data_IF_512045608086
#
_entry.id   IF_512045608086
#
_cell.length_a   1.000
_cell.length_b   1.000
_cell.length_c   1.000
_cell.angle_alpha   90.00
_cell.angle_beta   90.00
_cell.angle_gamma   90.00
#
_symmetry.space_group_name_H-M   'P 1'
#
loop_
_entity.id
_entity.type
_entity.pdbx_description
1 polymer ?
#
# COMPACT_ATOMS: atom_id res chain seq x y z
N UNK A 1 26.03 -6.97 -4.13
CA UNK A 1 25.96 -5.28 -4.52
C UNK A 1 24.43 -5.07 -5.29
N UNK A 2 24.53 -6.29 -6.40
CA UNK A 2 22.93 -5.81 -7.20
C UNK A 2 21.72 -6.65 -6.66
N UNK A 3 21.67 -7.40 -5.26
CA UNK A 3 20.65 -7.79 -5.18
C UNK A 3 19.74 -7.26 -3.72
N UNK A 4 20.63 -6.52 -3.18
CA UNK A 4 20.68 -4.83 -2.33
C UNK A 4 19.80 -4.00 -2.75
N UNK A 5 20.62 -3.69 -3.83
CA UNK A 5 19.75 -2.67 -4.28
C UNK A 5 18.10 -3.07 -5.25
N UNK A 6 18.24 -4.34 -5.42
CA UNK A 6 16.64 -4.70 -6.39
C UNK A 6 15.79 -4.92 -5.04
N UNK A 7 16.37 -5.53 -3.96
CA UNK A 7 15.51 -5.15 -2.72
C UNK A 7 14.77 -3.86 -2.35
N UNK A 8 15.98 -2.69 -2.52
CA UNK A 8 15.60 -1.52 -1.79
C UNK A 8 14.77 -0.92 -2.96
N UNK A 9 15.13 -0.74 -4.49
CA UNK A 9 14.08 -0.24 -5.17
C UNK A 9 12.70 -1.23 -5.00
N UNK A 10 12.45 -2.19 -5.02
CA UNK A 10 10.73 -3.14 -4.92
C UNK A 10 11.07 -2.59 -3.31
N UNK A 11 10.97 -2.30 -2.51
CA UNK A 11 10.74 -1.80 -0.95
C UNK A 11 9.85 -0.17 -1.31
N UNK A 12 10.85 0.49 -1.91
CA UNK A 12 10.49 1.69 -2.45
C UNK A 12 9.29 2.39 -3.63
N UNK A 13 8.90 1.34 -3.83
CA UNK A 13 8.12 0.97 -5.00
C UNK A 13 6.84 0.44 -4.22
N UNK A 14 6.85 -0.53 -3.60
CA UNK A 14 5.36 -0.73 -2.76
C UNK A 14 5.13 0.23 -1.83
N UNK A 15 6.28 0.97 -0.89
CA UNK A 15 5.89 2.20 -0.09
C UNK A 15 4.72 3.44 -1.09
N UNK A 16 5.80 3.52 -2.28
CA UNK A 16 5.00 4.73 -2.81
C UNK A 16 3.43 4.17 -2.84
N UNK A 17 3.24 2.58 -3.92
CA UNK A 17 1.83 2.24 -4.01
C UNK A 17 1.06 2.79 -2.41
N UNK A 18 1.54 2.10 -1.74
CA UNK A 18 1.01 1.47 -0.43
C UNK A 18 0.37 3.40 0.28
N UNK A 19 1.82 4.68 0.00
CA UNK A 19 0.93 5.96 0.55
C UNK A 19 -0.03 6.34 -0.51
N UNK A 20 0.53 6.08 -1.75
CA UNK A 20 -0.70 6.93 -2.89
C UNK A 20 -2.30 6.13 -2.61
N UNK A 21 -2.42 4.70 -1.97
CA UNK A 21 -3.59 3.86 -2.02
C UNK A 21 -3.89 4.61 -0.59
N UNK A 22 -3.18 4.74 0.56
CA UNK A 22 -3.37 5.95 1.93
C UNK A 22 -4.19 7.11 1.27
N UNK A 23 -3.62 7.89 0.69
CA UNK A 23 -4.11 8.85 0.08
C UNK A 23 -5.77 8.96 -0.19
N UNK A 24 -5.71 7.89 -1.57
CA UNK A 24 -7.03 8.01 -2.13
C UNK A 24 -7.86 7.57 -0.90
N UNK A 25 -8.06 6.76 -0.38
CA UNK A 25 -8.79 6.38 0.95
C UNK A 25 -9.30 7.76 1.77
N UNK A 26 -8.19 8.28 2.03
CA UNK A 26 -8.42 9.58 3.44
C UNK A 26 -9.37 9.99 2.38
N UNK A 27 -8.95 10.38 0.70
CA UNK A 27 -9.57 11.65 0.12
C UNK A 27 -11.14 11.11 0.02
N UNK A 28 -11.63 9.64 -0.09
CA UNK A 28 -12.39 9.34 -0.19
C UNK A 28 -13.65 9.56 1.18
N UNK A 29 -12.47 9.05 2.24
CA UNK A 29 -13.29 8.85 3.82
C UNK A 29 -14.02 10.57 4.31
N UNK A 30 -13.36 11.68 3.86
CA UNK A 30 -13.21 12.98 3.78
C UNK A 30 -14.74 13.53 3.76
N UNK A 31 -15.32 12.74 2.79
CA UNK A 31 -16.78 13.07 1.89
C UNK A 31 -17.52 12.68 3.19
N UNK A 32 -18.49 13.61 3.06
CA UNK A 32 -19.92 13.41 4.32
C UNK A 32 -20.53 12.20 4.34
N UNK A 33 -20.87 11.65 2.94
CA UNK A 33 -21.19 10.53 2.61
C UNK A 33 -21.06 9.83 1.42
N UNK A 34 -21.10 8.67 1.40
CA UNK A 34 -20.19 7.74 0.51
C UNK A 34 -21.52 7.07 -0.84
N UNK A 35 -21.79 6.98 -1.67
CA UNK A 35 -21.97 6.07 -2.68
C UNK A 35 -21.40 4.79 -3.10
N UNK A 36 -22.77 3.67 -3.26
CA UNK A 36 -22.08 2.14 -3.13
C UNK A 36 -20.62 1.95 -4.15
N UNK A 37 -20.80 2.66 -4.85
CA UNK A 37 -19.29 2.19 -5.50
C UNK A 37 -18.05 2.94 -5.11
N UNK A 38 -18.09 4.19 -3.89
CA UNK A 38 -17.18 4.92 -3.57
C UNK A 38 -16.82 3.82 -2.24
N UNK A 39 -18.17 3.06 -1.56
CA UNK A 39 -17.94 2.12 -0.35
C UNK A 39 -16.92 0.84 -1.03
N UNK A 40 -17.38 0.69 -2.00
CA UNK A 40 -16.51 -0.61 -2.77
C UNK A 40 -15.07 -0.31 -3.18
N UNK A 41 -14.95 0.87 -3.54
CA UNK A 41 -13.29 0.65 -3.98
C UNK A 41 -12.84 1.60 -2.91
N UNK A 42 -13.46 2.16 -1.76
CA UNK A 42 -12.79 1.93 -0.39
C UNK A 42 -12.32 0.43 0.02
N UNK A 43 -13.21 -0.63 0.14
CA UNK A 43 -12.84 -1.25 -0.16
C UNK A 43 -12.08 -2.53 -0.54
N UNK A 44 -11.89 -2.13 -1.59
CA UNK A 44 -10.79 -2.33 -2.94
C UNK A 44 -9.56 -2.06 -2.78
N UNK A 45 -9.51 -0.48 -2.41
CA UNK A 45 -8.31 -0.21 -2.04
C UNK A 45 -7.51 -0.42 -0.58
N UNK A 46 -8.59 -0.72 0.20
CA UNK A 46 -8.50 -1.27 1.90
C UNK A 46 -7.15 -2.51 1.73
N UNK A 47 -8.14 -3.62 0.72
CA UNK A 47 -7.35 -5.11 0.37
C UNK A 47 -6.20 -4.62 -0.46
N UNK A 48 -5.80 -3.78 -0.98
CA UNK A 48 -4.79 -3.39 -2.28
C UNK A 48 -3.33 -3.18 -0.65
N UNK A 49 -4.19 -2.17 -0.44
CA UNK A 49 -2.20 -1.35 0.86
C UNK A 49 -2.47 -2.71 1.92
N UNK A 50 -3.08 -3.04 2.18
CA UNK A 50 -2.64 -4.23 2.58
C UNK A 50 -1.93 -5.67 2.16
N UNK A 51 -2.00 -5.29 0.83
CA UNK A 51 -1.09 -6.52 0.36
C UNK A 51 0.32 -6.00 0.18
N UNK A 52 0.42 -4.60 -0.10
CA UNK A 52 1.72 -3.91 -0.16
C UNK A 52 1.88 -3.55 1.37
N UNK A 53 1.43 -3.71 2.00
CA UNK A 53 2.26 -3.79 3.73
C UNK A 53 2.44 -4.86 3.84
N UNK A 54 2.11 -5.70 3.43
CA UNK A 54 2.66 -7.92 3.70
C UNK A 54 3.90 -7.66 3.09
N UNK A 55 4.24 -7.36 2.17
CA UNK A 55 5.06 -7.16 0.98
C UNK A 55 6.61 -6.54 1.58
N UNK A 56 6.18 -5.22 2.42
CA UNK A 56 7.05 -4.39 2.90
C UNK A 56 7.44 -5.35 4.26
N UNK A 57 6.28 -5.81 4.92
CA UNK A 57 6.91 -6.47 6.51
C UNK A 57 7.74 -7.47 5.73
N UNK A 58 7.25 -8.52 4.70
CA UNK A 58 8.24 -9.83 4.28
C UNK A 58 9.43 -9.39 4.07
N UNK A 59 9.67 -8.24 3.64
CA UNK A 59 11.04 -7.64 2.80
C UNK A 59 11.40 -6.88 4.62
N UNK A 60 10.83 -6.72 5.15
CA UNK A 60 11.68 -6.35 6.49
C UNK A 60 12.49 -7.67 7.47
N UNK A 61 11.39 -8.17 7.14
CA UNK A 61 12.00 -9.39 8.32
C UNK A 61 12.89 -10.36 7.33
N UNK A 62 13.01 -10.68 6.07
CA UNK A 62 14.44 -10.76 5.46
C UNK A 62 15.69 -10.26 5.50
N UNK A 63 15.28 -9.00 5.66
CA UNK A 63 16.31 -7.96 5.90
C UNK A 63 17.10 -7.80 7.44
N UNK A 64 16.11 -8.85 8.51
CA UNK A 64 16.69 -8.56 9.84
C UNK A 64 17.20 -10.04 10.46
N UNK A 65 16.39 -11.29 9.42
CA UNK A 65 17.24 -12.72 9.63
C UNK A 65 18.48 -12.51 9.37
#
# INVERSE_FOLDING_TARGET
MKEASMSEDLYNSAKTVHTSLDRRIRMLLRKPYLTDEEELEIKVLKKRKLFYKDIMEKMRENREA
#
